data_IF_623834142134
#
_entry.id   IF_623834142134
#
_cell.length_a   1.000
_cell.length_b   1.000
_cell.length_c   1.000
_cell.angle_alpha   90.00
_cell.angle_beta   90.00
_cell.angle_gamma   90.00
#
_symmetry.space_group_name_H-M   'P 1'
#
loop_
_entity.id
_entity.type
_entity.pdbx_description
1 polymer ?
#
# COMPACT_ATOMS: atom_id res chain seq x y z
N UNK A 1 17.84 -21.50 14.35
CA UNK A 1 16.60 -21.01 15.03
C UNK A 1 15.86 -20.36 13.47
N UNK A 2 14.99 -20.62 13.15
CA UNK A 2 14.21 -20.01 11.44
C UNK A 2 13.78 -18.81 11.64
N UNK A 3 14.35 -17.74 11.61
CA UNK A 3 12.63 -16.66 11.52
C UNK A 3 11.92 -17.18 10.41
N UNK A 4 11.16 -17.09 10.43
CA UNK A 4 10.35 -16.83 9.27
C UNK A 4 9.71 -15.76 9.11
N UNK A 5 10.69 -14.95 8.49
CA UNK A 5 10.12 -14.08 7.07
C UNK A 5 8.94 -13.89 6.56
N UNK A 6 7.94 -13.69 6.63
CA UNK A 6 6.62 -13.95 6.27
C UNK A 6 7.40 -13.11 4.99
N UNK A 7 7.20 -14.07 3.95
CA UNK A 7 7.54 -13.98 2.54
C UNK A 7 6.55 -12.51 1.88
N UNK A 8 6.36 -12.06 1.15
CA UNK A 8 5.47 -10.82 0.74
C UNK A 8 4.63 -11.75 -0.24
N UNK A 9 5.63 -12.57 -1.04
CA UNK A 9 4.48 -13.22 -1.92
C UNK A 9 3.69 -14.20 -1.71
N UNK A 10 3.13 -14.10 -0.70
CA UNK A 10 1.87 -15.04 0.30
C UNK A 10 0.55 -15.15 -1.09
N UNK A 11 0.47 -15.95 -1.44
CA UNK A 11 -1.32 -16.42 -2.28
C UNK A 11 -1.96 -16.87 -1.11
N UNK A 12 -3.62 -15.42 -0.80
CA UNK A 12 -4.50 -15.63 -0.11
C UNK A 12 -5.72 -16.83 -1.08
N UNK A 13 -5.46 -17.77 0.67
CA UNK A 13 -6.27 -18.87 -0.41
C UNK A 13 -7.85 -18.80 -0.74
N UNK A 14 -8.36 -17.59 -0.26
CA UNK A 14 -10.03 -17.31 -0.70
C UNK A 14 -10.77 -16.57 -1.78
N UNK A 15 -9.17 -16.08 -2.58
CA UNK A 15 -9.41 -15.17 -3.81
C UNK A 15 -8.60 -14.92 -4.96
N UNK A 16 -7.45 -16.16 -5.15
CA UNK A 16 -6.66 -15.74 -5.75
C UNK A 16 -5.94 -14.67 -6.14
N UNK A 17 -5.62 -13.56 -5.02
CA UNK A 17 -4.83 -12.87 -4.56
C UNK A 17 -3.69 -13.34 -4.14
N UNK A 18 -2.75 -12.54 -4.52
CA UNK A 18 -1.67 -12.06 -3.92
C UNK A 18 -1.04 -11.05 -4.00
N UNK A 19 0.28 -10.61 -3.82
CA UNK A 19 1.49 -9.61 -3.76
C UNK A 19 3.38 -10.52 -3.68
N UNK A 20 3.19 -9.56 -4.71
CA UNK A 20 5.27 -9.83 -4.87
C UNK A 20 5.77 -8.15 -5.34
N UNK A 21 6.92 -8.44 -4.88
CA UNK A 21 7.60 -7.32 -5.41
C UNK A 21 7.50 -7.35 -6.76
N UNK A 22 7.85 -5.34 -6.59
CA UNK A 22 7.93 -5.30 -8.38
C UNK A 22 9.14 -5.57 -9.27
N UNK A 23 8.89 -6.23 -10.26
CA UNK A 23 10.49 -6.04 -11.26
C UNK A 23 10.62 -5.36 -12.25
N UNK A 24 11.70 -5.68 -12.66
CA UNK A 24 11.61 -4.45 -14.04
C UNK A 24 11.16 -4.77 -15.02
N UNK A 25 9.86 -6.01 -15.67
CA UNK A 25 8.82 -6.07 -16.30
C UNK A 25 7.85 -5.05 -15.88
N UNK A 26 7.18 -5.05 -14.76
CA UNK A 26 6.54 -3.99 -14.49
C UNK A 26 6.51 -2.80 -14.35
N UNK A 27 7.82 -2.02 -15.10
CA UNK A 27 8.13 -0.36 -14.82
C UNK A 27 6.95 0.14 -16.01
N UNK A 28 6.54 -0.26 -17.46
CA UNK A 28 5.97 0.09 -18.23
C UNK A 28 4.43 -0.08 -17.70
N UNK A 29 3.95 -0.96 -17.08
CA UNK A 29 2.73 -1.08 -16.49
C UNK A 29 2.57 0.03 -15.46
N UNK A 30 3.30 0.39 -14.65
CA UNK A 30 3.16 0.93 -13.43
C UNK A 30 3.24 2.50 -13.85
N UNK A 31 4.12 2.64 -14.85
CA UNK A 31 3.75 4.23 -15.44
C UNK A 31 2.69 4.42 -16.25
N UNK A 32 2.34 3.15 -16.74
CA UNK A 32 0.55 3.54 -17.38
C UNK A 32 -0.14 4.17 -16.73
N UNK A 33 -0.38 3.09 -15.16
CA UNK A 33 -1.33 3.20 -14.44
C UNK A 33 -1.11 4.57 -13.97
N UNK A 34 0.28 4.86 -13.58
CA UNK A 34 0.27 6.13 -12.84
C UNK A 34 -0.16 7.28 -14.20
N UNK A 35 0.33 7.56 -15.42
CA UNK A 35 -0.46 8.67 -15.48
C UNK A 35 -2.09 8.11 -15.78
N UNK A 36 -2.76 7.11 -16.35
CA UNK A 36 -3.86 7.32 -16.22
C UNK A 36 -5.33 7.74 -14.52
N UNK A 37 -4.44 7.95 -13.72
CA UNK A 37 -4.75 8.46 -12.43
C UNK A 37 -3.70 9.67 -11.73
N UNK A 38 -3.24 10.47 -12.61
CA UNK A 38 -2.47 11.63 -12.63
C UNK A 38 -2.76 12.57 -12.07
N UNK A 39 -4.13 12.52 -11.80
CA UNK A 39 -4.95 13.85 -11.63
C UNK A 39 -4.73 13.40 -9.82
N UNK A 40 -4.86 12.35 -9.36
CA UNK A 40 -4.84 11.74 -7.88
C UNK A 40 -3.50 12.05 -7.42
N UNK A 41 -2.60 12.50 -7.79
CA UNK A 41 -1.33 12.18 -7.25
C UNK A 41 -0.57 13.84 -7.30
N UNK A 42 0.55 14.21 -6.09
CA UNK A 42 0.78 15.59 -5.97
C UNK A 42 1.58 16.04 -7.16
N UNK A 43 2.54 14.84 -7.73
CA UNK A 43 2.92 15.12 -9.15
C UNK A 43 2.30 14.66 -10.10
N UNK A 44 2.04 15.28 -11.07
CA UNK A 44 1.27 14.77 -12.15
C UNK A 44 1.72 15.32 -13.44
N UNK A 45 3.28 15.50 -13.40
CA UNK A 45 3.99 15.08 -14.44
C UNK A 45 3.97 13.76 -15.26
N UNK A 46 3.58 13.93 -16.32
CA UNK A 46 3.80 12.75 -17.33
C UNK A 46 5.28 12.23 -17.15
N UNK A 47 5.89 10.80 -16.86
CA UNK A 47 7.53 10.54 -16.96
C UNK A 47 7.54 9.66 -18.13
N UNK A 48 8.85 9.61 -18.57
CA UNK A 48 9.38 8.73 -19.90
C UNK A 48 9.56 7.85 -19.43
N UNK A 49 9.81 7.30 -20.65
CA UNK A 49 10.47 5.61 -19.70
C UNK A 49 11.61 5.45 -18.98
N UNK A 50 12.44 6.17 -19.87
CA UNK A 50 13.64 6.53 -19.42
C UNK A 50 13.41 7.16 -17.99
N UNK A 51 12.85 8.13 -17.95
CA UNK A 51 12.67 8.91 -15.97
C UNK A 51 11.84 7.34 -15.51
N UNK A 52 11.38 6.69 -16.14
CA UNK A 52 10.90 5.77 -14.74
C UNK A 52 12.08 4.47 -14.46
N UNK A 53 12.38 4.46 -15.90
CA UNK A 53 13.81 3.22 -15.25
C UNK A 53 15.01 4.25 -14.37
N UNK A 54 14.91 5.50 -14.30
CA UNK A 54 15.69 5.85 -13.30
C UNK A 54 15.34 6.03 -11.99
N UNK A 55 13.99 6.07 -12.21
CA UNK A 55 13.81 6.02 -10.39
C UNK A 55 13.31 4.34 -10.00
N UNK A 56 13.48 3.42 -11.22
CA UNK A 56 13.39 1.97 -10.29
C UNK A 56 14.89 1.91 -9.71
N UNK A 57 15.99 2.75 -10.43
CA UNK A 57 16.95 2.16 -10.52
C UNK A 57 17.45 2.64 -8.77
N UNK A 58 16.90 3.85 -8.77
CA UNK A 58 17.13 4.68 -7.43
C UNK A 58 16.18 4.06 -6.25
N UNK A 59 14.57 3.43 -6.71
CA UNK A 59 14.17 2.99 -5.79
C UNK A 59 15.34 1.18 -4.86
N UNK A 60 15.55 0.49 -6.16
CA UNK A 60 16.74 -0.48 -5.73
C UNK A 60 17.86 -0.03 -4.56
N UNK A 61 17.95 1.33 -4.59
CA UNK A 61 19.07 1.21 -3.42
C UNK A 61 18.32 2.02 -2.38
N UNK A 62 17.33 2.18 -2.50
CA UNK A 62 16.96 2.36 -0.84
C UNK A 62 16.95 1.28 -0.07
N UNK A 63 17.48 1.17 1.06
CA UNK A 63 16.73 -0.04 2.15
C UNK A 63 15.27 0.38 2.72
N UNK A 64 14.16 -0.60 3.06
CA UNK A 64 12.96 -0.56 3.80
C UNK A 64 12.05 0.71 2.91
N UNK A 65 12.16 0.59 1.28
CA UNK A 65 11.06 1.18 0.67
C UNK A 65 10.83 -0.48 -0.18
N UNK A 66 9.38 -0.28 0.05
CA UNK A 66 8.84 -1.51 -1.15
C UNK A 66 7.79 -1.61 -1.65
N UNK A 67 7.70 -1.53 -3.17
CA UNK A 67 6.69 -1.65 -4.04
C UNK A 67 6.41 -2.54 -4.45
N UNK A 68 4.92 -3.01 -4.18
CA UNK A 68 4.01 -4.19 -4.63
C UNK A 68 3.22 -4.11 -5.56
N UNK A 69 3.21 -5.43 -6.09
CA UNK A 69 2.43 -5.82 -7.20
C UNK A 69 1.19 -6.21 -6.88
N UNK A 70 -0.11 -6.01 -7.10
CA UNK A 70 -1.73 -6.83 -6.17
C UNK A 70 -1.43 -7.64 -7.82
N UNK A 71 -1.34 -8.93 -7.53
CA UNK A 71 -2.09 -9.89 -8.85
C UNK A 71 -3.36 -10.65 -8.64
N UNK A 72 -4.32 -10.68 -8.90
CA UNK A 72 -6.00 -11.66 -9.42
C UNK A 72 -5.24 -12.34 -10.15
N UNK A 73 -5.28 -13.99 -9.76
CA UNK A 73 -5.14 -15.06 -10.89
C UNK A 73 -4.17 -14.88 -11.63
N UNK A 74 -3.00 -13.89 -10.71
CA UNK A 74 -1.63 -14.04 -11.33
C UNK A 74 -1.41 -12.90 -12.50
N UNK A 75 -2.65 -12.23 -12.46
CA UNK A 75 -2.69 -10.90 -13.70
C UNK A 75 -2.45 -9.92 -12.63
N UNK A 76 -1.29 -9.07 -13.54
CA UNK A 76 -1.04 -7.87 -12.33
C UNK A 76 -2.91 -6.70 -13.08
N UNK A 77 -3.12 -6.19 -11.42
CA UNK A 77 -4.27 -5.60 -11.02
C UNK A 77 -3.95 -4.32 -10.37
N UNK A 78 -3.40 -4.19 -9.83
CA UNK A 78 -2.66 -2.96 -8.78
C UNK A 78 -1.30 -3.04 -8.24
N UNK A 79 -1.16 -1.62 -7.96
CA UNK A 79 0.05 -1.58 -6.80
C UNK A 79 -0.20 -1.05 -5.47
N UNK A 80 0.53 -1.27 -4.38
CA UNK A 80 0.77 -0.56 -2.91
C UNK A 80 2.64 -0.38 -2.84
N UNK A 81 2.95 0.67 -2.24
CA UNK A 81 4.36 1.11 -2.00
C UNK A 81 3.94 1.35 -0.83
N UNK A 82 5.29 1.06 0.47
CA UNK A 82 4.88 1.12 1.63
C UNK A 82 6.60 1.02 2.13
N UNK A 83 7.41 2.56 2.59
CA UNK A 83 8.30 2.76 3.15
C UNK A 83 8.53 3.06 4.96
N UNK A 84 9.57 2.86 4.60
CA UNK A 84 10.24 3.76 6.43
C UNK A 84 11.02 4.40 6.31
N UNK A 85 9.84 5.66 7.12
CA UNK A 85 10.49 7.45 6.86
C UNK A 85 10.79 7.52 8.71
N UNK A 86 11.66 8.08 9.42
CA UNK A 86 12.06 8.25 10.63
C UNK A 86 10.94 7.65 12.03
N UNK A 87 9.97 8.22 11.70
CA UNK A 87 8.83 7.82 12.78
C UNK A 87 7.64 7.33 12.51
N UNK A 88 7.58 7.03 11.11
CA UNK A 88 6.18 6.35 10.23
C UNK A 88 6.37 5.51 9.20
N UNK A 89 5.77 4.71 8.35
CA UNK A 89 5.72 3.64 7.46
C UNK A 89 4.72 4.92 6.66
N UNK A 90 5.27 5.00 5.53
CA UNK A 90 5.09 6.35 4.49
C UNK A 90 4.09 4.87 3.40
N UNK A 91 2.47 4.97 3.40
CA UNK A 91 1.72 4.15 2.24
C UNK A 91 1.59 5.30 0.83
N UNK A 92 2.65 4.49 0.09
CA UNK A 92 2.19 5.48 -1.53
C UNK A 92 1.87 5.00 -2.57
N UNK A 93 2.13 5.15 -3.93
CA UNK A 93 1.41 4.96 -4.92
C UNK A 93 0.10 3.52 -4.86
N UNK A 94 -0.69 3.99 -4.03
CA UNK A 94 -1.64 3.19 -4.00
C UNK A 94 -2.68 3.37 -5.27
N UNK A 95 -2.42 2.29 -6.24
CA UNK A 95 -2.92 2.24 -7.68
C UNK A 95 -4.11 1.06 -7.60
N UNK A 96 -5.23 1.23 -8.10
CA UNK A 96 -6.37 0.26 -8.73
C UNK A 96 -6.06 0.29 -10.27
N UNK A 97 -4.97 -0.48 -11.02
CA UNK A 97 -5.06 -0.46 -12.30
C UNK A 97 -6.30 -1.16 -13.16
N UNK A 98 -6.17 -2.07 -12.94
CA UNK A 98 -7.32 -2.75 -13.73
C UNK A 98 -8.97 -2.90 -12.93
N UNK A 99 -9.89 -2.59 -13.80
CA UNK A 99 -11.20 -2.09 -13.19
C UNK A 99 -12.48 -3.48 -13.68
N UNK A 100 -11.76 -5.19 -12.98
CA UNK A 100 -12.58 -6.22 -13.30
C UNK A 100 -13.63 -6.78 -12.35
N UNK A 101 -14.85 -7.19 -12.22
CA UNK A 101 -15.73 -7.39 -11.85
C UNK A 101 -15.49 -8.41 -10.60
N UNK A 102 -14.74 -9.55 -11.12
CA UNK A 102 -13.91 -10.33 -9.69
C UNK A 102 -12.95 -10.11 -9.32
N UNK A 103 -12.43 -8.88 -8.81
CA UNK A 103 -11.01 -7.95 -8.67
C UNK A 103 -11.91 -7.10 -7.67
N UNK A 104 -12.96 -6.98 -7.06
CA UNK A 104 -13.83 -6.32 -6.11
C UNK A 104 -12.67 -6.88 -4.59
N UNK A 105 -12.61 -5.91 -3.92
CA UNK A 105 -11.98 -5.71 -2.49
C UNK A 105 -10.42 -6.47 -2.89
N UNK A 106 -9.56 -6.57 -3.86
CA UNK A 106 -8.74 -7.27 -3.87
C UNK A 106 -7.89 -6.31 -2.85
N UNK A 107 -7.95 -5.09 -3.88
CA UNK A 107 -6.97 -4.07 -3.34
C UNK A 107 -6.83 -3.55 -1.66
N UNK A 108 -7.95 -3.51 -0.89
CA UNK A 108 -8.29 -3.79 0.71
C UNK A 108 -7.23 -5.30 1.19
N UNK A 109 -7.64 -6.11 0.75
CA UNK A 109 -7.33 -7.28 0.88
C UNK A 109 -5.43 -7.01 1.26
N UNK A 110 -5.23 -6.72 -0.09
CA UNK A 110 -3.46 -6.55 -0.31
C UNK A 110 -3.20 -5.22 0.64
N UNK A 111 -3.87 -4.21 0.52
CA UNK A 111 -3.32 -3.37 1.92
C UNK A 111 -3.24 -3.75 3.26
N UNK A 112 -4.16 -4.64 3.70
CA UNK A 112 -3.88 -5.10 4.90
C UNK A 112 -2.89 -5.76 5.21
N UNK A 113 -2.29 -6.64 4.33
CA UNK A 113 -0.83 -7.39 4.49
C UNK A 113 0.21 -7.02 3.62
N UNK A 114 -0.20 -5.49 3.20
CA UNK A 114 1.44 -4.64 2.94
C UNK A 114 1.48 -3.72 4.67
N UNK A 115 0.35 -3.66 5.19
CA UNK A 115 0.45 -3.00 6.42
C UNK A 115 1.13 -3.89 7.63
N UNK A 116 0.65 -5.41 7.20
CA UNK A 116 1.40 -6.40 8.42
C UNK A 116 2.59 -7.08 8.62
N UNK A 117 2.98 -6.52 6.85
CA UNK A 117 4.30 -6.79 6.56
C UNK A 117 5.38 -5.78 7.45
N UNK A 118 4.46 -4.30 7.24
CA UNK A 118 5.37 -3.32 7.64
C UNK A 118 5.44 -3.11 8.98
N UNK A 119 4.00 -3.61 10.02
CA UNK A 119 4.29 -3.65 11.54
C UNK A 119 5.21 -4.90 12.09
N UNK A 120 5.01 -6.07 11.45
CA UNK A 120 6.26 -6.85 11.79
C UNK A 120 7.59 -6.63 11.82
N UNK A 121 8.17 -5.75 10.76
CA UNK A 121 9.49 -5.31 10.33
C UNK A 121 9.97 -4.30 11.30
N UNK A 122 9.19 -3.38 11.63
CA UNK A 122 8.66 -2.62 12.39
C UNK A 122 7.43 -1.70 13.05
N UNK A 123 7.29 -2.10 14.22
CA UNK A 123 6.08 -1.46 14.73
C UNK A 123 5.58 -0.20 15.78
N UNK A 124 5.73 0.89 14.17
CA UNK A 124 5.72 2.31 13.98
C UNK A 124 4.14 2.60 13.27
N UNK A 125 3.33 4.00 13.77
CA UNK A 125 2.68 4.36 12.99
C UNK A 125 2.88 4.06 11.34
N UNK A 126 1.82 3.69 10.62
CA UNK A 126 1.51 3.64 8.98
C UNK A 126 0.74 4.59 8.90
N UNK A 127 1.15 5.76 7.83
CA UNK A 127 0.41 7.04 7.58
C UNK A 127 0.56 7.02 5.85
N UNK A 128 -0.43 7.63 5.45
CA UNK A 128 -0.16 8.80 4.08
C UNK A 128 -0.96 9.57 4.14
N UNK A 129 -0.21 10.35 3.16
CA UNK A 129 -0.65 11.49 2.59
C UNK A 129 -1.66 11.65 0.98
N UNK A 130 -2.83 12.38 1.13
CA UNK A 130 -3.69 12.26 0.21
C UNK A 130 -4.03 13.48 -0.11
N UNK A 131 -4.80 13.65 -1.31
CA UNK A 131 -5.16 15.34 -1.96
C UNK A 131 -6.52 15.41 -1.39
N UNK A 132 -6.63 16.59 -0.32
CA UNK A 132 -8.25 16.76 -0.09
C UNK A 132 -9.63 16.39 -0.26
N UNK A 133 -9.56 16.34 -2.11
CA UNK A 133 -10.54 15.94 -2.70
C UNK A 133 -10.11 14.48 -3.27
N UNK A 134 -9.48 14.16 -2.82
CA UNK A 134 -9.10 12.18 -3.73
C UNK A 134 -10.44 12.07 -2.94
N UNK A 135 -11.22 11.07 -4.31
CA UNK A 135 -12.60 10.68 -4.19
C UNK A 135 -12.05 8.67 -2.72
N UNK A 136 -10.69 8.58 -3.16
CA UNK A 136 -9.87 7.25 -2.23
C UNK A 136 -10.22 7.26 -0.92
N UNK A 137 -9.98 8.98 -0.16
CA UNK A 137 -10.71 9.07 1.44
C UNK A 137 -11.45 8.17 2.09
N UNK A 138 -12.84 8.29 1.92
CA UNK A 138 -13.38 7.33 2.18
C UNK A 138 -13.52 6.19 1.81
N UNK A 139 -12.74 5.07 1.05
CA UNK A 139 -12.46 3.75 0.94
C UNK A 139 -10.73 3.72 1.84
N UNK A 140 -9.75 4.68 1.87
CA UNK A 140 -8.97 4.65 3.48
C UNK A 140 -9.82 4.64 4.59
N UNK A 141 -10.72 4.81 4.83
CA UNK A 141 -11.50 5.25 6.04
C UNK A 141 -12.24 3.77 6.60
N UNK A 142 -12.65 3.30 5.23
CA UNK A 142 -13.26 1.84 5.10
C UNK A 142 -12.31 1.01 5.31
N UNK A 143 -11.18 1.36 5.16
CA UNK A 143 -9.99 0.46 5.60
C UNK A 143 -9.08 0.48 6.65
N UNK A 144 -9.76 1.62 7.94
CA UNK A 144 -9.49 1.77 8.80
C UNK A 144 -8.17 2.62 9.23
N UNK A 145 -8.23 3.68 8.54
CA UNK A 145 -7.70 4.75 8.20
C UNK A 145 -7.93 5.72 8.98
N UNK A 146 -7.93 6.06 9.70
CA UNK A 146 -8.40 8.06 10.45
C UNK A 146 -8.00 9.20 10.10
N UNK A 147 -8.42 10.48 9.79
CA UNK A 147 -7.93 11.64 9.43
C UNK A 147 -6.94 11.82 10.70
N UNK A 148 -5.31 12.32 10.67
CA UNK A 148 -4.83 13.03 12.07
C UNK A 148 -4.67 14.42 11.57
N UNK A 149 -4.44 14.84 10.31
CA UNK A 149 -3.81 16.13 10.15
C UNK A 149 -5.03 16.63 9.00
N UNK A 150 -5.45 17.68 8.76
CA UNK A 150 -5.59 18.47 7.59
C UNK A 150 -5.04 19.86 7.24
N UNK A 151 -4.41 19.93 5.83
CA UNK A 151 -3.91 21.10 5.51
C UNK A 151 -4.52 21.53 4.13
N UNK A 152 -3.95 22.81 3.33
CA UNK A 152 -4.73 23.34 2.69
C UNK A 152 -5.29 22.30 1.46
N UNK A 153 -4.35 21.54 1.04
CA UNK A 153 -4.41 20.92 0.09
C UNK A 153 -4.49 19.07 -0.10
N UNK A 154 -4.20 18.92 1.17
CA UNK A 154 -4.11 17.76 1.75
C UNK A 154 -4.48 17.56 3.03
N UNK A 155 -5.12 15.56 3.20
CA UNK A 155 -4.84 15.46 4.24
C UNK A 155 -3.83 14.11 5.34
N UNK A 156 -3.09 13.80 5.83
CA UNK A 156 -2.66 13.45 6.71
C UNK A 156 -3.63 11.78 7.13
N UNK A 157 -3.44 10.48 6.77
CA UNK A 157 -4.48 9.96 7.34
C UNK A 157 -3.30 8.54 8.16
N UNK A 158 -4.05 7.99 8.92
CA UNK A 158 -2.98 6.89 10.08
C UNK A 158 -4.26 5.55 10.06
N UNK A 159 -3.43 4.97 9.87
CA UNK A 159 -3.97 3.01 10.27
C UNK A 159 -4.24 3.03 11.55
N UNK A 160 -5.16 2.34 12.14
CA UNK A 160 -6.22 2.26 13.43
C UNK A 160 -5.17 0.70 13.42
N UNK A 161 -4.93 0.63 13.95
CA UNK A 161 -4.66 -0.90 14.96
C UNK A 161 -5.78 -1.31 15.17
N UNK A 162 -6.09 -2.07 15.28
CA UNK A 162 -7.31 -3.33 16.16
C UNK A 162 -6.98 -2.97 17.55
N UNK A 163 -7.56 -2.78 17.98
CA UNK A 163 -7.54 -2.88 19.50
C UNK A 163 -6.84 -4.17 20.21
N UNK A 164 -6.34 -4.76 20.66
CA UNK A 164 -6.87 -6.06 21.34
C UNK A 164 -6.71 -5.60 21.97
N UNK A 165 -8.28 -6.77 22.04
CA UNK A 165 -9.22 -6.74 23.50
C UNK A 165 -8.30 -6.94 24.68
N UNK A 166 -8.82 -6.44 25.45
CA UNK A 166 -7.93 -6.09 27.07
C UNK A 166 -8.75 -7.89 27.20
N UNK A 167 -8.37 -9.07 27.90
CA UNK A 167 -8.70 -9.68 28.47
C UNK A 167 -9.52 -9.51 29.54
N UNK A 168 -10.87 -9.68 29.30
CA UNK A 168 -11.69 -9.37 30.37
C UNK A 168 -11.08 -10.20 31.71
N UNK A 169 -10.82 -9.71 32.97
CA UNK A 169 -10.65 -9.76 34.17
C UNK A 169 -12.03 -10.57 34.76
N UNK A 170 -12.15 -11.53 34.65
CA UNK A 170 -13.29 -11.83 35.67
C UNK A 170 -13.18 -11.67 36.68
N UNK A 171 -13.70 -11.24 37.45
CA UNK A 171 -14.07 -11.23 38.91
C UNK A 171 -14.26 -12.35 39.36
N UNK A 172 -13.39 -12.75 40.21
CA UNK A 172 -13.57 -13.76 41.27
C UNK A 172 -14.44 -13.20 42.43
N UNK A 173 -15.28 -13.65 42.30
CA UNK A 173 -16.48 -13.59 43.33
C UNK A 173 -16.26 -14.86 44.42
#
# INVERSE_FOLDING_TARGET
MHQNAHDPDTCFPNRNISVRKIVPEDQETLRTWRHAHSQRFFDREKISPAQQRQRFTHYLTRDEDHLFMVLVKALPTGCIGIRLLDDHWDLYNVIRGVHRLHSRGCMGTALHHVIEFALQRKAIPVQLKVLANNPACDWYKDNQFSVIKTEKDHIIMQYQTPSSASPNLIPHS
#
